data_IF_938408198117
#
_entry.id   IF_938408198117
#
_cell.length_a   1.000
_cell.length_b   1.000
_cell.length_c   1.000
_cell.angle_alpha   90.00
_cell.angle_beta   90.00
_cell.angle_gamma   90.00
#
_symmetry.space_group_name_H-M   'P 1'
#
loop_
_entity.id
_entity.type
_entity.pdbx_description
1 polymer ?
#
# COMPACT_ATOMS: atom_id res chain seq x y z
N UNK A 1 48.17 62.54 -23.76
CA UNK A 1 49.37 62.50 -23.29
C UNK A 1 48.87 62.51 -21.41
N UNK A 2 49.48 60.75 -21.28
CA UNK A 2 50.66 61.07 -20.56
C UNK A 2 50.79 61.49 -19.34
N UNK A 3 51.16 61.14 -18.39
CA UNK A 3 51.82 59.77 -17.72
C UNK A 3 51.67 60.34 -16.10
N UNK A 4 51.73 58.95 -15.20
CA UNK A 4 52.89 58.93 -14.76
C UNK A 4 53.24 59.47 -13.03
N UNK A 5 52.93 58.42 -12.26
CA UNK A 5 53.84 58.18 -11.11
C UNK A 5 54.93 59.21 -10.49
N UNK A 6 54.88 59.78 -9.19
CA UNK A 6 56.11 59.47 -8.24
C UNK A 6 55.40 60.07 -7.30
N UNK A 7 56.14 59.29 -6.45
CA UNK A 7 56.46 59.35 -5.25
C UNK A 7 56.40 60.06 -3.79
N UNK A 8 56.71 59.67 -2.84
CA UNK A 8 56.97 58.85 -1.66
C UNK A 8 57.27 59.35 -0.19
N UNK A 9 56.95 58.61 0.51
CA UNK A 9 57.62 58.57 2.33
C UNK A 9 56.99 59.52 2.73
N UNK A 10 55.84 58.60 3.63
CA UNK A 10 56.12 58.76 5.17
C UNK A 10 55.50 57.78 5.89
N UNK A 11 56.31 56.79 5.86
CA UNK A 11 56.02 55.74 7.00
C UNK A 11 56.51 55.91 8.10
N UNK A 12 55.85 55.94 9.23
CA UNK A 12 55.94 55.84 10.73
C UNK A 12 54.61 56.74 11.36
N UNK A 13 54.12 56.14 12.18
CA UNK A 13 53.53 56.42 13.46
C UNK A 13 51.56 55.30 13.54
N UNK A 14 51.90 54.71 13.78
CA UNK A 14 50.25 53.99 14.04
C UNK A 14 50.79 52.47 14.06
N UNK A 15 51.20 52.47 15.09
CA UNK A 15 51.32 51.33 16.33
C UNK A 15 50.91 51.27 17.85
N UNK A 16 50.02 51.04 17.97
CA UNK A 16 49.14 51.28 18.93
C UNK A 16 48.35 52.31 20.00
N UNK A 17 46.84 51.99 19.71
CA UNK A 17 46.17 51.80 20.99
C UNK A 17 44.76 51.90 20.44
N UNK A 18 44.57 50.89 21.24
CA UNK A 18 43.20 50.45 21.57
C UNK A 18 41.67 50.92 21.44
N UNK A 19 41.25 49.53 21.20
CA UNK A 19 39.52 49.32 21.35
C UNK A 19 38.16 49.65 20.57
N UNK A 20 37.66 48.49 20.55
CA UNK A 20 36.26 48.71 20.26
C UNK A 20 35.60 48.29 18.93
N UNK A 21 34.95 47.09 18.42
CA UNK A 21 34.42 46.35 17.91
C UNK A 21 34.41 45.71 16.90
N UNK A 22 34.24 44.39 17.02
CA UNK A 22 33.90 43.50 15.76
C UNK A 22 34.87 42.13 16.35
N UNK A 23 34.95 41.14 17.00
CA UNK A 23 35.78 40.31 16.69
C UNK A 23 34.48 39.06 15.82
N UNK A 24 34.81 37.87 15.08
CA UNK A 24 35.19 36.95 14.26
C UNK A 24 33.23 36.69 14.67
N UNK A 25 32.65 35.75 13.91
CA UNK A 25 31.86 34.63 14.01
C UNK A 25 32.83 33.96 13.26
N UNK A 26 33.09 33.05 14.11
CA UNK A 26 33.68 31.46 14.52
C UNK A 26 32.93 30.90 15.56
N UNK A 27 32.35 29.87 15.52
CA UNK A 27 31.79 29.19 16.14
C UNK A 27 30.37 29.40 16.39
N UNK A 28 29.65 28.07 15.76
CA UNK A 28 28.28 27.91 16.31
C UNK A 28 28.05 26.44 15.75
N UNK A 29 28.35 25.47 16.75
CA UNK A 29 27.82 24.49 17.03
C UNK A 29 27.03 23.29 15.96
N UNK A 30 27.99 22.79 15.11
CA UNK A 30 27.99 21.16 15.48
C UNK A 30 27.66 20.57 16.44
N UNK A 31 25.84 20.50 16.56
CA UNK A 31 25.35 19.84 17.87
C UNK A 31 25.71 18.37 17.35
N UNK A 32 26.31 17.07 18.22
CA UNK A 32 26.20 16.08 17.61
C UNK A 32 24.63 15.95 17.03
N UNK A 33 24.33 15.44 16.13
CA UNK A 33 23.07 14.38 16.06
C UNK A 33 23.61 13.60 17.62
N UNK A 34 22.46 13.18 18.29
CA UNK A 34 22.31 12.70 19.63
C UNK A 34 22.35 11.24 18.39
N UNK A 35 23.01 10.22 18.28
CA UNK A 35 23.18 8.88 18.05
C UNK A 35 22.61 8.77 19.73
N UNK A 36 20.52 9.25 19.61
CA UNK A 36 20.17 7.92 20.41
C UNK A 36 20.47 6.39 20.58
N UNK A 37 21.58 5.80 21.92
CA UNK A 37 21.84 4.48 21.59
C UNK A 37 20.33 3.61 20.77
N UNK A 38 20.50 3.28 19.80
CA UNK A 38 19.06 2.13 19.93
C UNK A 38 19.59 1.23 20.40
N UNK A 39 19.30 1.14 21.38
CA UNK A 39 18.15 0.05 22.42
C UNK A 39 17.76 -1.35 21.58
N UNK A 40 18.06 -1.94 20.83
CA UNK A 40 18.42 -3.24 20.01
C UNK A 40 17.12 -3.40 19.64
N UNK A 41 16.72 -3.12 18.07
CA UNK A 41 15.94 -4.32 17.53
C UNK A 41 15.14 -5.31 17.61
N UNK A 42 14.21 -5.04 18.18
CA UNK A 42 13.04 -5.87 18.55
C UNK A 42 11.67 -5.54 17.63
N UNK A 43 11.86 -4.52 17.70
CA UNK A 43 10.59 -3.61 17.13
C UNK A 43 10.29 -3.47 15.62
N UNK A 44 11.18 -4.36 14.78
CA UNK A 44 10.88 -4.48 13.08
C UNK A 44 9.12 -4.85 12.45
N UNK A 45 8.86 -4.12 11.38
CA UNK A 45 8.03 -4.50 10.57
C UNK A 45 8.88 -5.63 9.95
N UNK A 46 8.30 -6.64 9.22
CA UNK A 46 8.64 -7.77 8.58
C UNK A 46 8.04 -7.79 7.13
N UNK A 47 6.55 -7.05 7.19
CA UNK A 47 5.98 -6.98 5.91
C UNK A 47 4.42 -7.55 6.13
N UNK A 48 3.68 -7.27 5.46
CA UNK A 48 2.68 -7.99 5.46
C UNK A 48 2.38 -9.18 5.95
N UNK A 49 1.81 -9.70 6.83
CA UNK A 49 1.06 -10.75 6.73
C UNK A 49 0.29 -11.71 6.45
N UNK A 50 -1.02 -10.69 6.15
CA UNK A 50 -2.36 -11.11 5.30
C UNK A 50 -3.41 -10.18 5.89
N UNK A 51 -4.37 -9.91 5.10
CA UNK A 51 -5.43 -9.09 4.66
C UNK A 51 -6.83 -9.81 5.00
N UNK A 52 -7.32 -9.62 5.77
CA UNK A 52 -9.02 -9.96 6.97
C UNK A 52 -9.88 -8.96 6.25
N UNK A 53 -10.54 -9.62 5.36
CA UNK A 53 -11.80 -9.29 5.01
C UNK A 53 -13.00 -9.81 5.62
N UNK A 54 -14.06 -8.91 5.70
CA UNK A 54 -15.39 -8.87 5.75
C UNK A 54 -16.33 -9.19 4.90
N UNK A 55 -17.44 -10.03 4.99
CA UNK A 55 -17.94 -10.53 3.27
C UNK A 55 -18.84 -11.28 3.95
N UNK A 56 -19.73 -11.05 2.78
CA UNK A 56 -21.25 -11.95 2.80
C UNK A 56 -21.27 -13.10 2.43
N UNK A 57 -20.52 -14.01 1.92
CA UNK A 57 -20.41 -15.37 1.88
C UNK A 57 -18.45 -15.65 1.99
N UNK A 58 -18.00 -16.09 2.91
CA UNK A 58 -16.60 -16.16 2.93
C UNK A 58 -16.34 -17.46 2.28
N UNK A 59 -17.30 -18.27 1.85
CA UNK A 59 -16.89 -19.78 1.03
C UNK A 59 -17.11 -18.98 -0.41
N UNK A 60 -17.77 -19.08 -0.80
CA UNK A 60 -17.76 -18.07 -2.59
C UNK A 60 -16.51 -17.05 -2.87
N UNK A 61 -16.48 -16.38 -1.67
CA UNK A 61 -15.28 -15.13 -1.94
C UNK A 61 -13.94 -15.91 -1.99
N UNK A 62 -13.82 -16.61 -1.33
CA UNK A 62 -12.48 -17.48 -1.32
C UNK A 62 -12.56 -19.04 -2.48
N UNK A 63 -13.75 -19.39 -3.06
CA UNK A 63 -13.44 -19.82 -4.28
C UNK A 63 -13.82 -18.52 -5.18
N UNK A 64 -14.13 -17.61 -5.32
CA UNK A 64 -13.52 -16.52 -6.33
C UNK A 64 -12.22 -16.36 -6.63
N UNK A 65 -11.33 -15.81 -5.40
CA UNK A 65 -10.06 -15.78 -5.60
C UNK A 65 -9.33 -16.99 -5.84
N UNK A 66 -9.50 -17.85 -5.55
CA UNK A 66 -8.99 -19.49 -6.21
C UNK A 66 -8.77 -19.75 -7.51
N UNK A 67 -10.21 -19.53 -7.89
CA UNK A 67 -10.46 -19.63 -9.47
C UNK A 67 -9.95 -18.43 -10.00
N UNK A 68 -10.41 -17.19 -10.39
CA UNK A 68 -9.80 -16.08 -10.71
C UNK A 68 -8.39 -15.90 -10.83
N UNK A 69 -7.98 -15.51 -9.65
CA UNK A 69 -6.51 -15.11 -9.26
C UNK A 69 -5.53 -15.84 -9.18
N UNK A 70 -5.53 -17.12 -8.78
CA UNK A 70 -5.01 -18.17 -8.67
C UNK A 70 -4.60 -18.16 -7.39
N UNK A 71 -5.02 -18.35 -6.45
CA UNK A 71 -4.89 -18.75 -5.10
C UNK A 71 -5.26 -20.29 -4.65
N UNK A 72 -4.41 -20.44 -3.52
CA UNK A 72 -4.59 -21.98 -3.19
C UNK A 72 -5.71 -21.98 -1.78
N UNK A 73 -6.63 -22.97 -1.48
CA UNK A 73 -6.92 -22.74 -0.19
C UNK A 73 -6.07 -23.43 0.60
N UNK A 74 -5.55 -22.59 1.89
CA UNK A 74 -4.26 -23.06 2.90
C UNK A 74 -5.29 -23.48 4.42
N UNK A 75 -6.02 -22.39 4.71
CA UNK A 75 -6.88 -22.96 6.62
C UNK A 75 -8.04 -22.75 6.41
N UNK A 76 -8.92 -23.01 7.28
CA UNK A 76 -10.34 -23.33 7.40
C UNK A 76 -10.15 -23.27 9.36
N UNK A 77 -11.38 -21.98 9.58
CA UNK A 77 -11.78 -22.22 10.83
C UNK A 77 -13.12 -22.28 10.69
N UNK A 78 -14.31 -22.97 11.41
CA UNK A 78 -15.91 -22.78 11.27
C UNK A 78 -16.34 -23.72 12.28
N UNK A 79 -17.10 -24.02 12.28
CA UNK A 79 -18.68 -24.92 12.92
C UNK A 79 -18.00 -26.23 13.26
N UNK A 80 -17.01 -27.02 12.06
CA UNK A 80 -16.26 -28.02 12.41
C UNK A 80 -14.71 -28.33 12.86
N UNK A 81 -14.61 -26.83 12.96
CA UNK A 81 -13.41 -26.68 14.05
C UNK A 81 -13.68 -25.64 15.01
N UNK A 82 -14.72 -25.76 15.92
CA UNK A 82 -14.99 -25.19 17.02
C UNK A 82 -15.48 -23.95 17.52
N UNK A 83 -15.05 -23.11 15.90
CA UNK A 83 -16.11 -21.81 15.41
C UNK A 83 -17.32 -21.58 15.61
N UNK A 84 -18.48 -20.53 16.41
CA UNK A 84 -19.65 -21.01 16.19
C UNK A 84 -20.31 -19.52 15.85
N UNK A 85 -19.28 -18.90 15.99
CA UNK A 85 -20.21 -17.20 15.67
C UNK A 85 -19.34 -16.65 13.93
N UNK A 86 -18.34 -17.31 13.85
CA UNK A 86 -17.68 -16.68 12.21
C UNK A 86 -16.67 -17.71 12.00
N UNK A 87 -16.97 -18.25 10.58
CA UNK A 87 -16.04 -18.49 9.64
C UNK A 87 -15.34 -18.39 8.95
N UNK A 88 -14.04 -18.36 8.97
CA UNK A 88 -13.34 -17.82 8.15
C UNK A 88 -12.49 -18.72 7.22
N UNK A 89 -12.42 -18.36 5.91
CA UNK A 89 -11.58 -19.05 5.03
C UNK A 89 -10.24 -18.21 4.49
N UNK A 90 -9.34 -19.06 4.56
CA UNK A 90 -7.69 -18.39 4.57
C UNK A 90 -7.16 -18.98 2.93
N UNK A 91 -6.71 -18.38 2.01
CA UNK A 91 -6.05 -18.57 0.81
C UNK A 91 -5.27 -18.38 0.35
N UNK A 92 -4.05 -18.73 -0.44
CA UNK A 92 -2.65 -18.24 -0.54
C UNK A 92 -2.57 -18.30 -1.83
N UNK A 93 -1.24 -17.27 -1.88
CA UNK A 93 -0.50 -17.73 -3.50
C UNK A 93 0.76 -16.95 -3.48
N UNK A 94 2.08 -17.68 -3.53
CA UNK A 94 3.42 -17.25 -2.94
C UNK A 94 3.56 -16.91 -1.76
N UNK A 95 3.49 -15.38 -0.88
CA UNK A 95 3.21 -15.01 0.18
C UNK A 95 1.87 -14.37 0.64
N UNK A 96 1.30 -14.02 -0.64
CA UNK A 96 0.31 -13.04 -0.61
C UNK A 96 -1.26 -13.91 0.22
N UNK A 97 -1.36 -13.57 1.61
CA UNK A 97 -2.84 -14.42 1.94
C UNK A 97 -3.51 -13.63 2.59
N UNK A 98 -4.78 -13.95 2.08
CA UNK A 98 -6.40 -13.72 2.05
C UNK A 98 -6.78 -14.04 2.98
N UNK A 99 -7.67 -13.94 3.99
CA UNK A 99 -8.75 -14.35 5.26
C UNK A 99 -10.17 -13.79 4.69
N UNK A 100 -11.29 -14.51 4.72
CA UNK A 100 -12.31 -13.97 4.11
C UNK A 100 -13.05 -14.62 5.51
N UNK A 101 -13.69 -13.63 6.31
CA UNK A 101 -14.88 -14.03 7.21
C UNK A 101 -16.07 -13.61 7.01
N UNK A 102 -17.29 -14.73 7.65
CA UNK A 102 -18.58 -14.13 7.74
C UNK A 102 -19.13 -14.43 8.65
N UNK A 103 -20.21 -13.62 9.28
CA UNK A 103 -20.67 -14.50 10.23
C UNK A 103 -22.10 -15.59 9.91
N UNK A 104 -21.45 -16.93 11.19
CA UNK A 104 -22.42 -18.07 11.15
C UNK A 104 -24.02 -18.12 11.76
N UNK A 105 -24.20 -16.65 12.85
CA UNK A 105 -25.42 -16.79 13.37
C UNK A 105 -26.10 -15.26 12.82
N UNK A 106 -27.31 -15.61 12.57
CA UNK A 106 -28.51 -14.48 12.65
C UNK A 106 -27.70 -13.29 13.48
N UNK A 107 -28.14 -12.02 13.33
CA UNK A 107 -28.02 -10.83 14.41
C UNK A 107 -26.55 -10.94 14.60
N UNK A 108 -25.99 -10.89 14.08
CA UNK A 108 -24.21 -10.84 14.23
C UNK A 108 -24.03 -9.16 13.73
N UNK A 109 -24.02 -8.26 15.43
CA UNK A 109 -24.67 -6.91 14.96
C UNK A 109 -23.25 -6.32 14.02
N UNK A 110 -22.21 -6.74 14.25
CA UNK A 110 -20.45 -6.09 14.01
C UNK A 110 -20.47 -6.50 12.25
N UNK A 111 -20.61 -7.96 11.83
CA UNK A 111 -20.41 -8.27 10.64
C UNK A 111 -21.62 -7.67 9.67
N UNK A 112 -23.06 -7.54 10.57
CA UNK A 112 -24.31 -6.60 9.73
C UNK A 112 -24.19 -5.04 9.39
N UNK A 113 -23.15 -4.50 10.64
CA UNK A 113 -22.94 -3.11 10.36
C UNK A 113 -22.35 -2.98 9.18
N UNK A 114 -21.22 -3.72 8.93
CA UNK A 114 -19.71 -3.03 8.17
C UNK A 114 -20.42 -3.97 6.58
N UNK A 115 -21.03 -5.32 6.63
CA UNK A 115 -21.54 -5.32 5.46
C UNK A 115 -22.75 -4.28 4.91
N UNK A 116 -23.21 -4.07 5.58
CA UNK A 116 -24.52 -3.08 5.26
C UNK A 116 -23.64 -1.46 4.46
N UNK A 117 -22.73 -0.80 5.11
CA UNK A 117 -22.18 -0.22 4.98
C UNK A 117 -21.13 -0.14 3.83
N UNK A 118 -20.62 -0.72 3.99
CA UNK A 118 -19.16 -1.25 2.89
C UNK A 118 -19.43 -2.43 1.96
N UNK A 119 -20.13 -3.07 1.83
CA UNK A 119 -20.11 -4.50 1.11
C UNK A 119 -19.21 -4.68 1.61
N UNK A 120 -18.53 -6.15 0.70
CA UNK A 120 -17.59 -7.27 0.90
C UNK A 120 -16.33 -6.14 1.18
N UNK A 121 -15.70 -5.84 1.84
CA UNK A 121 -14.46 -5.00 2.45
C UNK A 121 -12.97 -6.13 3.10
N UNK A 122 -12.29 -5.07 3.12
CA UNK A 122 -10.93 -5.15 4.03
C UNK A 122 -11.51 -4.77 5.42
N UNK A 123 -11.00 -5.35 5.90
CA UNK A 123 -11.25 -5.29 7.40
C UNK A 123 -9.94 -4.90 8.24
N UNK A 124 -9.35 -5.63 7.94
CA UNK A 124 -7.86 -5.48 9.02
C UNK A 124 -6.96 -5.79 7.91
N UNK A 125 -5.52 -4.88 8.22
CA UNK A 125 -4.65 -5.33 7.38
C UNK A 125 -3.14 -5.45 8.48
N UNK A 126 -3.39 -7.37 8.07
CA UNK A 126 -2.17 -7.40 9.41
C UNK A 126 -0.83 -7.97 9.21
N UNK A 127 0.07 -6.93 9.90
CA UNK A 127 1.77 -7.01 9.48
C UNK A 127 2.14 -7.66 10.48
N UNK A 128 3.31 -8.44 9.96
CA UNK A 128 3.92 -8.90 10.89
C UNK A 128 4.91 -8.45 11.07
N UNK A 129 5.29 -8.44 12.46
CA UNK A 129 6.47 -7.74 13.27
C UNK A 129 7.39 -8.94 14.09
N UNK A 130 8.04 -7.79 14.50
CA UNK A 130 9.74 -9.09 15.23
C UNK A 130 9.09 -9.13 16.92
N UNK A 131 8.21 -7.89 17.45
CA UNK A 131 7.52 -7.91 19.09
C UNK A 131 6.93 -7.25 18.47
N UNK A 132 5.37 -7.91 19.51
CA UNK A 132 4.25 -7.43 18.50
C UNK A 132 3.53 -6.19 20.31
N UNK A 133 4.17 -6.85 21.31
CA UNK A 133 4.02 -6.70 22.44
C UNK A 133 4.83 -5.00 22.81
N UNK A 134 6.07 -4.91 21.91
CA UNK A 134 6.47 -3.35 21.97
C UNK A 134 5.14 -2.49 21.00
N UNK A 135 5.45 -3.20 20.06
CA UNK A 135 5.00 -2.34 18.86
C UNK A 135 3.61 -1.92 19.08
N UNK A 136 2.57 -3.04 19.87
CA UNK A 136 1.77 -2.23 20.54
C UNK A 136 1.19 -1.32 21.39
N UNK A 137 2.43 -1.81 22.53
CA UNK A 137 2.47 -0.88 23.67
C UNK A 137 2.64 0.66 23.04
N UNK A 138 3.42 0.88 22.44
CA UNK A 138 3.88 2.10 21.98
C UNK A 138 2.66 2.79 21.10
N UNK A 139 2.72 1.97 20.10
CA UNK A 139 1.10 2.35 19.70
C UNK A 139 0.14 3.06 20.41
N UNK A 140 -0.33 2.33 21.55
CA UNK A 140 -1.45 2.54 22.34
C UNK A 140 -1.04 3.79 23.53
N UNK A 141 0.55 3.84 23.54
CA UNK A 141 0.94 4.97 24.59
C UNK A 141 1.32 6.19 24.32
N UNK A 142 1.10 6.08 22.57
CA UNK A 142 1.08 7.16 21.81
C UNK A 142 -0.84 7.60 21.72
N UNK A 143 -1.59 7.00 21.68
CA UNK A 143 -3.19 7.19 21.62
C UNK A 143 -3.61 6.46 20.37
N UNK A 144 -2.86 5.43 20.18
CA UNK A 144 -3.62 4.43 19.35
C UNK A 144 -5.45 4.02 20.24
N UNK A 145 -6.56 3.81 19.25
CA UNK A 145 -7.38 3.13 19.58
C UNK A 145 -6.94 1.63 19.75
N UNK A 146 -7.17 0.65 21.10
CA UNK A 146 -7.28 -0.79 21.34
C UNK A 146 -8.29 -1.30 21.08
N UNK A 147 -8.20 -2.25 20.21
CA UNK A 147 -9.25 -3.02 19.54
C UNK A 147 -9.47 -4.30 20.40
N UNK A 148 -7.98 -4.85 20.27
CA UNK A 148 -7.73 -5.95 21.32
C UNK A 148 -5.97 -5.87 21.92
N UNK A 149 -6.01 -6.30 22.72
CA UNK A 149 -4.49 -6.15 23.43
C UNK A 149 -3.85 -7.31 23.11
N UNK A 150 -2.45 -7.35 23.15
CA UNK A 150 -1.80 -8.50 23.12
C UNK A 150 -2.54 -10.03 23.69
N UNK A 151 -2.66 -10.97 23.07
CA UNK A 151 -2.71 -12.33 22.74
C UNK A 151 -2.18 -13.17 22.51
N UNK A 152 -1.20 -14.11 23.39
CA UNK A 152 -0.70 -15.27 22.78
C UNK A 152 -1.66 -16.38 22.92
N UNK A 153 -1.45 -17.37 22.30
CA UNK A 153 -1.97 -18.74 21.43
C UNK A 153 -1.11 -19.12 20.93
N UNK A 154 -1.38 -21.04 21.51
CA UNK A 154 -0.68 -21.51 21.24
C UNK A 154 -1.14 -23.35 20.94
N UNK A 155 -0.84 -23.66 19.31
CA UNK A 155 -1.18 -25.04 19.27
C UNK A 155 0.05 -25.57 19.55
N UNK A 156 0.01 -27.05 18.27
CA UNK A 156 0.55 -28.42 18.56
C UNK A 156 2.00 -27.89 17.09
N UNK A 157 1.94 -26.55 16.62
CA UNK A 157 2.78 -26.22 15.39
C UNK A 157 3.27 -24.84 16.30
N UNK A 158 3.44 -24.47 17.62
CA UNK A 158 3.93 -23.26 17.79
C UNK A 158 3.14 -22.05 18.27
N UNK A 159 3.61 -21.20 19.07
CA UNK A 159 3.21 -19.76 19.39
C UNK A 159 3.08 -18.57 18.44
N UNK A 160 1.48 -17.38 18.48
CA UNK A 160 1.75 -16.92 17.33
C UNK A 160 1.32 -15.59 18.79
N UNK A 161 1.84 -14.49 19.08
CA UNK A 161 1.20 -13.00 19.51
C UNK A 161 0.98 -12.43 18.63
N UNK A 162 -0.74 -12.18 19.04
CA UNK A 162 -1.47 -10.61 17.96
C UNK A 162 -1.94 -9.91 18.40
N UNK A 163 -2.12 -8.64 18.41
CA UNK A 163 -2.16 -7.48 19.17
C UNK A 163 -2.97 -6.40 17.97
N UNK A 164 -4.04 -5.78 18.10
CA UNK A 164 -4.90 -5.14 17.42
C UNK A 164 -5.63 -3.77 17.73
N UNK A 165 -4.88 -2.71 16.42
CA UNK A 165 -5.28 -1.44 16.83
C UNK A 165 -5.93 -0.99 15.63
N UNK A 166 -7.22 0.20 15.77
CA UNK A 166 -7.51 1.01 14.96
C UNK A 166 -6.88 2.61 14.45
N UNK A 167 -6.43 2.49 13.24
CA UNK A 167 -5.72 3.28 12.41
C UNK A 167 -6.72 4.30 11.87
N UNK A 168 -7.76 4.37 11.48
CA UNK A 168 -9.22 5.06 10.98
C UNK A 168 -10.15 4.25 10.79
N UNK A 169 -11.16 5.05 10.58
CA UNK A 169 -12.78 4.57 10.65
C UNK A 169 -13.09 3.04 11.12
N UNK A 170 -13.27 2.15 10.26
CA UNK A 170 -13.74 0.64 10.58
C UNK A 170 -12.53 0.23 10.05
N UNK A 171 -10.87 0.42 9.87
CA UNK A 171 -9.87 -0.38 9.42
C UNK A 171 -9.27 -0.72 10.52
N UNK A 172 -8.87 -2.10 10.60
CA UNK A 172 -7.60 -2.26 11.39
C UNK A 172 -6.25 -3.00 11.08
N UNK A 173 -5.36 -2.47 12.15
CA UNK A 173 -4.25 -3.19 11.50
C UNK A 173 -3.96 -4.02 12.97
N UNK A 174 -3.83 -5.98 12.86
CA UNK A 174 -3.17 -6.48 13.43
C UNK A 174 -1.80 -6.66 13.40
N UNK A 175 -1.22 -6.59 14.55
CA UNK A 175 0.15 -7.57 14.91
C UNK A 175 0.35 -8.58 14.65
N UNK A 176 1.29 -9.13 14.08
CA UNK A 176 1.38 -10.79 14.11
C UNK A 176 2.67 -10.77 14.43
N UNK A 177 3.21 -11.41 15.35
CA UNK A 177 4.53 -12.30 15.55
C UNK A 177 4.36 -13.57 15.93
N UNK A 178 5.40 -14.63 15.44
CA UNK A 178 5.21 -15.98 14.89
C UNK A 178 6.45 -16.29 15.78
N UNK A 179 6.43 -17.17 16.37
CA UNK A 179 7.94 -17.97 17.39
C UNK A 179 7.70 -19.09 17.32
N UNK A 180 8.51 -19.42 15.92
CA UNK A 180 8.94 -20.89 16.11
C UNK A 180 7.66 -21.49 15.43
N UNK A 181 6.16 -21.13 14.99
CA UNK A 181 5.06 -21.34 14.43
C UNK A 181 5.06 -21.86 13.09
N UNK A 182 5.01 -23.23 12.59
CA UNK A 182 4.55 -23.99 11.57
C UNK A 182 3.31 -24.34 10.66
N UNK A 183 2.46 -23.71 11.71
CA UNK A 183 0.35 -24.29 11.16
C UNK A 183 0.18 -23.59 10.29
N UNK A 184 -0.32 -24.14 9.54
CA UNK A 184 -1.33 -23.53 8.14
C UNK A 184 -1.51 -21.92 8.19
N UNK A 185 -2.39 -21.26 8.84
CA UNK A 185 -2.23 -19.98 9.19
C UNK A 185 -1.95 -19.16 10.63
N UNK A 186 -2.66 -19.36 11.81
CA UNK A 186 -3.18 -19.16 12.77
C UNK A 186 -3.38 -20.28 13.70
N UNK A 187 -2.90 -20.14 15.16
CA UNK A 187 -3.23 -21.57 16.20
C UNK A 187 -5.21 -21.75 16.34
N UNK A 188 -5.96 -23.04 15.96
CA UNK A 188 -7.25 -23.23 15.52
C UNK A 188 -7.80 -22.87 14.49
N UNK A 189 -7.22 -22.73 13.19
CA UNK A 189 -6.78 -23.24 12.43
C UNK A 189 -6.83 -24.32 11.75
N UNK A 190 -7.83 -25.51 11.23
CA UNK A 190 -6.92 -26.73 10.71
C UNK A 190 -7.15 -26.03 8.57
N UNK A 191 -5.81 -27.33 8.53
CA UNK A 191 -5.68 -27.61 6.60
C UNK A 191 -6.71 -27.34 6.13
N UNK A 192 -6.96 -26.92 5.20
CA UNK A 192 -7.42 -27.56 3.98
C UNK A 192 -7.14 -28.12 2.81
N UNK A 193 -8.08 -29.38 2.50
CA UNK A 193 -7.35 -30.07 1.11
C UNK A 193 -6.88 -28.91 -0.05
N UNK A 194 -6.46 -29.26 -1.24
CA UNK A 194 -6.14 -29.01 -2.29
C UNK A 194 -7.56 -29.06 -3.09
N UNK A 195 -7.92 -27.80 -3.75
CA UNK A 195 -9.25 -27.60 -4.37
C UNK A 195 -8.88 -28.14 -6.39
N UNK A 196 -9.32 -29.15 -6.57
CA UNK A 196 -8.90 -29.82 -8.13
C UNK A 196 -9.36 -28.67 -9.15
N UNK A 197 -10.04 -27.63 -8.87
CA UNK A 197 -9.96 -26.54 -9.25
C UNK A 197 -8.58 -25.92 -10.04
N UNK A 198 -7.74 -26.22 -9.00
CA UNK A 198 -6.17 -25.38 -8.73
C UNK A 198 -5.23 -26.02 -10.38
N UNK A 199 -5.45 -27.65 -10.31
CA UNK A 199 -5.17 -28.41 -11.58
C UNK A 199 -5.67 -27.65 -13.17
N UNK A 200 -6.77 -27.20 -13.17
CA UNK A 200 -7.91 -26.96 -14.19
C UNK A 200 -7.41 -25.33 -14.83
N UNK A 201 -6.51 -24.83 -14.11
CA UNK A 201 -6.62 -23.27 -14.54
C UNK A 201 -4.88 -23.06 -14.65
N UNK A 202 -4.52 -22.27 -15.33
CA UNK A 202 -3.05 -21.70 -15.10
C UNK A 202 -2.78 -20.69 -14.00
N UNK A 203 -1.60 -20.93 -13.64
CA UNK A 203 -0.97 -19.97 -12.33
C UNK A 203 -0.96 -18.40 -12.63
N UNK A 204 -1.22 -17.76 -11.95
CA UNK A 204 -1.04 -16.23 -12.30
C UNK A 204 0.43 -15.82 -11.48
N UNK A 205 1.83 -16.42 -10.82
CA UNK A 205 2.72 -16.38 -10.40
C UNK A 205 2.82 -14.94 -9.37
N UNK A 206 2.01 -14.67 -8.72
CA UNK A 206 1.66 -14.15 -7.93
C UNK A 206 2.47 -14.08 -6.45
N UNK A 207 3.25 -13.01 -6.45
CA UNK A 207 4.21 -13.23 -5.00
C UNK A 207 3.94 -12.73 -3.66
N UNK A 208 3.91 -11.38 -3.59
CA UNK A 208 3.85 -10.82 -2.25
C UNK A 208 3.17 -9.43 -2.61
N UNK A 209 2.15 -9.28 -1.31
CA UNK A 209 1.62 -7.69 -1.45
C UNK A 209 3.03 -6.77 -1.48
N UNK A 210 2.74 -5.72 -2.70
CA UNK A 210 3.84 -4.81 -2.87
C UNK A 210 3.39 -3.44 -1.86
N UNK A 211 2.02 -3.03 -1.98
CA UNK A 211 1.33 -2.00 -1.55
C UNK A 211 -0.14 -2.20 -0.79
N UNK A 212 -0.54 -1.29 0.36
CA UNK A 212 -2.36 -1.42 -0.27
C UNK A 212 -2.57 0.04 0.14
N UNK A 213 -3.58 0.25 -0.61
CA UNK A 213 -3.79 1.95 -0.95
C UNK A 213 -5.25 2.17 0.26
N UNK A 214 -5.01 3.10 0.56
CA UNK A 214 -6.61 3.58 1.53
C UNK A 214 -6.95 5.11 0.62
N UNK A 215 -8.53 5.00 0.66
CA UNK A 215 -8.86 6.31 0.26
C UNK A 215 -9.45 6.69 1.95
N UNK A 216 -9.35 8.45 1.94
CA UNK A 216 -10.44 9.16 3.07
C UNK A 216 -10.90 10.13 2.62
N UNK A 217 -11.84 10.22 3.38
CA UNK A 217 -12.54 11.68 2.91
C UNK A 217 -12.35 13.11 3.02
N UNK A 218 -12.89 13.90 2.11
CA UNK A 218 -11.81 15.58 2.19
C UNK A 218 -11.47 15.80 3.59
N UNK A 219 -10.35 15.71 3.34
CA UNK A 219 -9.52 16.99 4.38
C UNK A 219 -8.83 15.77 5.53
N UNK A 220 -8.96 14.13 5.52
CA UNK A 220 -8.81 13.51 5.93
C UNK A 220 -7.62 12.67 5.81
N UNK A 221 -6.38 12.91 4.76
CA UNK A 221 -5.44 12.02 4.66
C UNK A 221 -4.60 12.71 5.74
N UNK A 222 -4.01 13.77 5.84
CA UNK A 222 -3.06 14.50 7.17
C UNK A 222 -3.49 13.84 8.25
N UNK A 223 -4.47 13.77 8.95
CA UNK A 223 -4.68 13.21 9.68
C UNK A 223 -4.27 11.50 10.13
N UNK A 224 -4.71 10.77 8.62
CA UNK A 224 -3.85 9.19 8.97
C UNK A 224 -2.63 9.00 8.66
N UNK A 225 -2.06 10.21 7.89
CA UNK A 225 -0.46 10.10 7.49
C UNK A 225 0.50 10.45 9.06
N UNK A 226 -0.25 11.49 10.25
CA UNK A 226 0.14 11.57 11.20
C UNK A 226 -0.35 10.46 12.25
N UNK A 227 -1.13 9.59 12.11
CA UNK A 227 -1.49 8.24 12.70
C UNK A 227 0.08 7.60 12.68
N UNK A 228 -0.15 7.06 11.34
CA UNK A 228 1.32 6.15 11.00
C UNK A 228 2.30 6.87 11.89
N UNK A 229 2.35 7.98 11.36
CA UNK A 229 3.82 8.62 11.83
C UNK A 229 4.07 8.79 13.43
N UNK A 230 3.53 9.38 14.26
CA UNK A 230 2.98 9.21 15.50
C UNK A 230 2.83 7.71 16.43
N UNK A 231 1.79 7.47 16.09
CA UNK A 231 1.78 5.98 16.68
C UNK A 231 2.72 4.91 16.51
N UNK A 232 3.09 4.52 15.20
CA UNK A 232 3.71 3.43 14.68
C UNK A 232 5.73 3.79 14.01
N UNK A 233 5.21 4.91 14.22
CA UNK A 233 6.93 5.85 13.43
C UNK A 233 7.49 5.01 11.92
N UNK A 234 6.38 5.55 11.29
CA UNK A 234 6.31 5.63 9.86
C UNK A 234 6.62 6.68 9.55
N UNK A 235 7.88 6.79 8.20
CA UNK A 235 7.96 8.19 7.90
C UNK A 235 7.11 8.11 6.58
N UNK A 236 6.94 9.86 5.98
CA UNK A 236 6.45 9.76 5.13
C UNK A 236 7.80 9.23 3.81
N UNK A 237 7.50 8.02 2.68
CA UNK A 237 7.82 7.61 1.54
C UNK A 237 7.91 8.87 0.76
N UNK A 238 6.77 9.02 0.13
CA UNK A 238 6.53 9.88 -0.92
C UNK A 238 5.21 10.50 -1.02
N UNK A 239 5.18 11.51 -1.64
CA UNK A 239 3.37 12.34 -2.00
C UNK A 239 3.89 13.12 -3.19
N UNK A 240 2.14 13.02 -3.83
CA UNK A 240 2.03 13.72 -4.71
C UNK A 240 0.70 14.98 -4.30
N UNK A 241 0.43 15.80 -5.27
CA UNK A 241 -0.58 16.78 -4.69
C UNK A 241 -1.32 17.14 -6.34
N UNK A 242 -2.06 17.73 -6.00
CA UNK A 242 -3.35 17.89 -7.41
C UNK A 242 -2.78 18.83 -8.77
N UNK A 243 -1.13 19.54 -8.62
CA UNK A 243 -0.32 19.69 -9.20
C UNK A 243 -0.39 18.79 -10.56
N UNK A 244 0.26 17.69 -9.52
CA UNK A 244 0.89 16.60 -10.12
C UNK A 244 0.26 15.87 -10.62
N UNK A 245 -1.35 15.59 -10.19
CA UNK A 245 -2.06 14.45 -10.44
C UNK A 245 -3.60 15.25 -10.16
N UNK A 246 -3.62 15.36 -11.87
CA UNK A 246 -4.64 15.53 -12.21
C UNK A 246 -5.33 15.38 -13.67
N UNK A 247 -6.61 15.03 -14.77
CA UNK A 247 -6.91 14.97 -15.61
C UNK A 247 -7.85 16.42 -15.83
N UNK A 248 -8.20 16.22 -17.17
CA UNK A 248 -8.95 17.71 -17.21
C UNK A 248 -10.50 17.58 -16.40
N UNK A 249 -10.41 16.86 -16.06
CA UNK A 249 -11.73 16.62 -14.76
C UNK A 249 -11.86 16.49 -13.41
N UNK A 250 -10.76 15.53 -13.01
CA UNK A 250 -11.02 15.39 -11.65
C UNK A 250 -9.09 14.92 -11.11
N UNK A 251 -9.37 15.56 -9.79
CA UNK A 251 -7.87 15.15 -9.41
C UNK A 251 -7.55 14.10 -8.44
N UNK A 252 -6.41 14.15 -7.29
CA UNK A 252 -6.76 13.44 -5.92
C UNK A 252 -5.00 14.24 -5.46
N UNK A 253 -4.88 14.09 -3.87
CA UNK A 253 -3.55 14.15 -3.24
C UNK A 253 -3.13 12.71 -2.54
N UNK A 254 -2.12 12.16 -2.89
CA UNK A 254 -1.48 11.08 -2.19
C UNK A 254 -0.21 11.48 -1.55
N UNK A 255 -0.10 11.15 0.02
CA UNK A 255 1.07 10.33 0.71
C UNK A 255 1.09 8.84 1.07
N UNK A 256 2.33 8.29 0.70
CA UNK A 256 2.47 7.37 1.01
C UNK A 256 3.27 7.08 2.25
N UNK A 257 3.24 6.44 3.14
CA UNK A 257 3.76 6.19 4.83
C UNK A 257 4.05 4.85 4.42
N UNK A 258 5.52 4.51 5.43
CA UNK A 258 6.52 3.50 5.25
C UNK A 258 6.70 3.39 6.28
N UNK A 259 7.47 2.07 6.91
CA UNK A 259 7.94 1.74 7.82
C UNK A 259 9.72 1.88 8.00
N UNK A 260 10.29 2.08 8.80
CA UNK A 260 11.51 2.60 8.48
C UNK A 260 12.82 1.42 7.49
N UNK A 261 12.32 0.56 7.35
CA UNK A 261 13.02 -0.73 7.03
C UNK A 261 12.10 -0.66 5.13
N UNK A 262 11.01 0.33 4.95
CA UNK A 262 10.53 0.04 3.76
C UNK A 262 10.43 -0.69 3.14
N UNK A 263 9.74 -1.92 4.08
CA UNK A 263 8.75 -2.96 3.58
C UNK A 263 7.48 -2.97 3.73
N UNK A 264 6.64 -1.90 4.21
CA UNK A 264 5.16 -2.23 3.82
C UNK A 264 5.43 -0.29 3.72
N UNK A 265 4.56 -0.55 2.71
CA UNK A 265 4.12 0.70 2.27
C UNK A 265 2.40 0.89 2.23
N UNK A 266 1.86 2.13 2.51
CA UNK A 266 0.77 2.07 2.60
C UNK A 266 0.40 3.63 1.99
N UNK A 267 -0.12 4.03 0.80
CA UNK A 267 -0.75 5.06 -0.62
C UNK A 267 -1.73 5.38 0.71
N UNK A 268 -2.06 6.70 1.25
CA UNK A 268 -2.98 7.31 1.64
C UNK A 268 -3.33 8.26 0.42
N UNK A 269 -5.16 8.30 0.11
CA UNK A 269 -5.61 9.07 -0.58
C UNK A 269 -6.28 10.25 0.03
N UNK A 270 -6.84 11.57 -0.34
CA UNK A 270 -7.87 12.29 -0.17
C UNK A 270 -8.17 12.66 -2.05
N UNK A 271 -9.68 12.55 -2.30
CA UNK A 271 -10.56 13.81 -3.07
C UNK A 271 -9.54 15.17 -2.96
N UNK A 272 -9.58 15.98 -4.17
CA UNK A 272 -8.98 17.16 -4.80
C UNK A 272 -9.91 17.37 -5.47
N UNK A 273 -9.86 18.68 -5.56
CA UNK A 273 -10.69 19.93 -6.45
C UNK A 273 -10.32 19.34 -7.75
N UNK A 274 -12.37 19.24 -8.06
CA UNK A 274 -11.69 19.53 -10.10
C UNK A 274 -13.12 19.72 -10.54
N UNK A 275 -13.46 19.71 -11.90
CA UNK A 275 -14.82 19.96 -13.19
C UNK A 275 -15.77 18.90 -12.04
N UNK A 276 -15.19 17.70 -12.53
CA UNK A 276 -15.86 16.65 -11.89
C UNK A 276 -15.59 15.99 -10.68
N UNK A 277 -16.49 14.71 -9.80
CA UNK A 277 -16.37 14.33 -8.93
C UNK A 277 -14.98 13.45 -8.83
N UNK A 278 -14.03 13.23 -7.87
CA UNK A 278 -12.89 12.75 -7.81
C UNK A 278 -13.31 11.19 -7.64
N UNK A 279 -12.53 10.10 -8.28
CA UNK A 279 -12.97 8.89 -8.26
C UNK A 279 -12.78 8.79 -6.75
N UNK A 280 -12.07 9.11 -5.67
CA UNK A 280 -11.76 8.95 -4.81
C UNK A 280 -12.93 9.25 -3.49
N UNK A 281 -14.27 10.46 -4.11
CA UNK A 281 -14.90 10.61 -3.25
C UNK A 281 -15.82 9.67 -3.83
N UNK A 282 -16.12 9.12 -5.31
CA UNK A 282 -16.82 7.75 -5.83
C UNK A 282 -16.55 6.55 -4.57
N UNK A 283 -15.56 6.43 -4.41
CA UNK A 283 -14.95 5.44 -3.61
C UNK A 283 -15.64 5.49 -2.20
N UNK A 284 -15.55 6.86 -1.57
CA UNK A 284 -16.21 6.83 -0.32
C UNK A 284 -17.75 7.14 -0.18
N UNK A 285 -18.05 7.41 -1.29
CA UNK A 285 -19.52 7.18 -1.49
C UNK A 285 -20.15 5.74 -1.17
N UNK A 286 -19.56 5.04 -2.63
CA UNK A 286 -19.98 3.72 -2.35
C UNK A 286 -19.51 2.83 -1.18
N UNK A 287 -18.41 3.44 -1.12
CA UNK A 287 -17.65 2.47 0.70
C UNK A 287 -18.40 3.02 1.55
N UNK A 288 -19.24 4.04 1.61
CA UNK A 288 -19.96 4.76 2.81
C UNK A 288 -18.80 5.22 4.00
N UNK A 289 -17.41 5.65 3.76
CA UNK A 289 -16.23 5.90 4.53
C UNK A 289 -15.04 5.68 4.04
N UNK A 290 -14.19 6.32 4.87
CA UNK A 290 -12.60 5.88 4.51
C UNK A 290 -12.22 4.06 4.50
N UNK A 291 -11.63 3.86 3.66
CA UNK A 291 -11.06 2.42 3.37
C UNK A 291 -10.22 2.10 2.99
N UNK A 292 -9.47 0.51 2.53
CA UNK A 292 -8.93 0.70 1.30
C UNK A 292 -9.77 0.16 0.06
N UNK A 293 -8.84 1.00 -0.75
CA UNK A 293 -9.24 1.04 -1.97
C UNK A 293 -8.70 -0.24 -2.98
N UNK A 294 -7.54 -0.33 -3.13
CA UNK A 294 -6.63 -1.36 -3.73
C UNK A 294 -5.81 -1.74 -3.35
N UNK A 295 -4.98 -3.11 -3.75
CA UNK A 295 -3.93 -4.20 -3.12
C UNK A 295 -2.84 -4.64 -4.12
N UNK A 296 -1.51 -3.91 -4.24
CA UNK A 296 -1.01 -4.59 -5.26
C UNK A 296 -0.11 -5.67 -4.93
N UNK A 297 -0.72 -6.35 -5.94
CA UNK A 297 0.44 -7.80 -5.99
C UNK A 297 1.67 -8.13 -6.86
N UNK A 298 2.53 -8.21 -6.44
CA UNK A 298 3.49 -8.29 -6.87
C UNK A 298 3.75 -9.82 -7.75
N UNK A 299 4.61 -9.60 -8.85
CA UNK A 299 5.08 -10.87 -9.59
C UNK A 299 6.19 -10.84 -10.16
N UNK A 300 6.90 -11.86 -10.67
CA UNK A 300 8.48 -11.37 -11.68
C UNK A 300 8.55 -11.49 -12.76
N UNK A 301 7.21 -11.96 -13.24
CA UNK A 301 6.82 -12.12 -14.89
C UNK A 301 5.18 -11.55 -15.27
N UNK A 302 5.12 -10.55 -14.95
CA UNK A 302 3.64 -9.93 -15.47
C UNK A 302 2.84 -10.12 -17.09
N UNK A 303 4.02 -10.47 -17.67
CA UNK A 303 3.36 -11.08 -18.95
C UNK A 303 2.61 -12.16 -18.44
N UNK A 304 3.10 -13.52 -18.20
CA UNK A 304 2.38 -14.26 -17.89
C UNK A 304 1.56 -14.35 -16.85
N UNK A 305 1.59 -13.60 -15.78
CA UNK A 305 0.55 -13.49 -14.58
C UNK A 305 -0.51 -12.83 -15.86
N UNK A 306 -0.88 -11.72 -16.10
CA UNK A 306 -1.56 -11.10 -16.84
C UNK A 306 -2.35 -12.01 -17.55
N UNK A 307 -1.67 -12.31 -18.73
CA UNK A 307 -2.07 -13.67 -19.76
C UNK A 307 -3.60 -14.40 -19.18
N UNK A 308 -2.86 -15.37 -17.92
CA UNK A 308 -3.42 -16.40 -17.09
C UNK A 308 -4.37 -15.73 -16.15
N UNK A 309 -3.92 -14.74 -15.69
CA UNK A 309 -5.66 -13.75 -15.03
C UNK A 309 -6.51 -13.78 -16.22
N UNK A 310 -6.28 -12.72 -17.43
CA UNK A 310 -7.23 -13.19 -18.18
C UNK A 310 -8.08 -15.08 -18.95
N UNK A 311 -7.19 -15.04 -18.70
CA UNK A 311 -7.74 -16.62 -19.35
C UNK A 311 -8.68 -17.21 -17.98
N UNK A 312 -8.19 -16.56 -16.52
CA UNK A 312 -9.10 -17.41 -15.21
C UNK A 312 -10.02 -16.48 -15.79
N UNK A 313 -10.70 -15.42 -16.43
CA UNK A 313 -11.79 -14.26 -16.30
C UNK A 313 -11.38 -13.81 -15.52
N UNK A 314 -10.57 -13.04 -15.01
CA UNK A 314 -9.88 -11.26 -14.62
C UNK A 314 -10.40 -10.34 -15.49
N UNK A 315 -11.10 -9.89 -15.27
CA UNK A 315 -11.22 -8.15 -15.68
C UNK A 315 -10.63 -6.82 -15.75
N UNK A 316 -9.95 -6.16 -16.68
CA UNK A 316 -8.90 -5.40 -16.48
C UNK A 316 -9.92 -4.11 -16.91
N UNK A 317 -8.82 -3.29 -16.46
CA UNK A 317 -9.16 -1.58 -17.03
C UNK A 317 -8.62 -1.65 -18.49
N UNK A 318 -9.47 -0.88 -19.37
CA UNK A 318 -9.28 -0.59 -20.35
C UNK A 318 -8.25 0.91 -20.77
N UNK A 319 -6.88 0.41 -21.52
CA UNK A 319 -6.26 1.33 -21.62
C UNK A 319 -5.84 1.99 -22.96
N UNK A 320 -6.21 3.27 -23.54
CA UNK A 320 -6.27 4.00 -25.02
C UNK A 320 -4.91 3.53 -25.65
N UNK A 321 -4.75 2.96 -26.78
CA UNK A 321 -3.57 2.66 -27.99
C UNK A 321 -2.91 4.22 -28.23
N UNK A 322 -3.28 4.61 -28.22
CA UNK A 322 -3.10 6.27 -28.08
C UNK A 322 -1.59 6.29 -26.80
N UNK A 323 -1.82 5.82 -25.31
CA UNK A 323 -1.05 5.59 -24.50
C UNK A 323 0.51 5.10 -24.88
N UNK A 324 0.06 4.02 -25.88
CA UNK A 324 1.32 3.01 -26.23
C UNK A 324 2.28 4.00 -27.28
N UNK A 325 1.32 5.02 -27.92
CA UNK A 325 2.15 5.56 -29.27
C UNK A 325 2.78 6.43 -28.32
N UNK A 326 2.34 7.22 -27.29
CA UNK A 326 3.02 8.23 -26.61
C UNK A 326 4.23 7.75 -25.69
N UNK A 327 4.39 6.51 -25.07
CA UNK A 327 4.89 5.50 -24.17
C UNK A 327 6.06 5.30 -25.32
N UNK A 328 5.82 4.56 -26.46
CA UNK A 328 7.22 4.80 -27.34
C UNK A 328 7.94 5.75 -27.91
N UNK A 329 7.70 6.80 -27.84
CA UNK A 329 8.25 8.03 -28.20
C UNK A 329 8.87 8.91 -26.83
N UNK A 330 8.22 8.65 -25.54
CA UNK A 330 8.92 8.65 -24.50
C UNK A 330 10.10 7.86 -24.47
N UNK A 331 10.06 6.44 -24.36
CA UNK A 331 11.29 5.80 -24.22
C UNK A 331 12.29 5.81 -25.27
N UNK A 332 11.70 6.51 -26.61
CA UNK A 332 13.15 6.43 -27.22
C UNK A 332 13.57 7.71 -27.46
N UNK A 333 13.33 8.44 -26.28
CA UNK A 333 14.07 9.65 -25.83
C UNK A 333 14.82 9.12 -24.57
N UNK A 334 14.59 8.36 -24.18
CA UNK A 334 15.71 7.45 -22.89
C UNK A 334 16.69 6.79 -23.28
N UNK A 335 18.21 6.28 -22.79
CA UNK A 335 18.75 4.90 -22.59
C UNK A 335 18.48 4.27 -21.58
N UNK A 336 16.75 4.07 -21.20
CA UNK A 336 16.18 2.66 -20.91
C UNK A 336 15.71 1.48 -21.38
N UNK A 337 15.86 0.51 -21.37
CA UNK A 337 15.93 -0.53 -22.14
C UNK A 337 14.56 -1.33 -21.22
N UNK A 338 13.09 -1.46 -21.67
CA UNK A 338 12.52 -2.53 -21.33
C UNK A 338 12.54 -3.98 -21.70
N UNK A 339 12.36 -4.71 -21.03
CA UNK A 339 13.02 -5.89 -21.21
C UNK A 339 11.87 -7.16 -21.90
N UNK A 340 10.67 -6.39 -21.42
CA UNK A 340 9.54 -7.29 -22.05
C UNK A 340 8.82 -6.63 -23.79
N UNK A 341 8.75 -7.26 -24.58
CA UNK A 341 8.10 -6.65 -25.52
C UNK A 341 6.74 -5.90 -25.76
N UNK A 342 7.01 -4.83 -26.20
CA UNK A 342 6.50 -3.52 -26.01
C UNK A 342 4.72 -3.95 -26.46
N UNK A 343 4.81 -4.83 -27.46
CA UNK A 343 3.63 -5.00 -28.39
C UNK A 343 2.74 -6.28 -27.47
N UNK A 344 3.29 -6.91 -26.91
CA UNK A 344 2.39 -7.56 -26.03
C UNK A 344 2.40 -6.97 -24.60
N UNK A 345 2.67 -5.91 -24.07
CA UNK A 345 2.25 -4.81 -23.02
C UNK A 345 1.33 -3.86 -23.53
N UNK A 346 1.22 -3.66 -25.12
CA UNK A 346 -0.25 -3.08 -25.05
C UNK A 346 -1.05 -4.24 -25.68
N UNK A 347 -0.83 -5.13 -26.07
CA UNK A 347 -2.13 -6.12 -26.29
C UNK A 347 -2.52 -6.41 -24.96
N UNK A 348 -1.83 -6.50 -23.68
CA UNK A 348 -2.16 -6.92 -22.45
C UNK A 348 -2.94 -5.87 -21.33
N UNK A 349 -2.40 -4.51 -22.43
CA UNK A 349 -3.49 -3.08 -21.52
C UNK A 349 -2.27 -3.17 -20.17
N UNK A 350 -0.79 -3.25 -19.86
CA UNK A 350 -0.12 -3.18 -19.08
C UNK A 350 0.53 -1.38 -19.17
N UNK A 351 0.72 -0.91 -18.03
CA UNK A 351 0.90 0.48 -18.26
C UNK A 351 2.35 0.49 -17.98
N UNK A 352 3.28 1.31 -17.82
CA UNK A 352 4.77 1.01 -17.76
C UNK A 352 5.12 2.71 -17.52
N UNK A 353 5.52 2.77 -16.30
CA UNK A 353 6.23 4.17 -15.94
C UNK A 353 8.01 4.09 -15.21
N UNK A 354 8.68 4.82 -15.38
CA UNK A 354 10.32 4.49 -15.57
C UNK A 354 10.97 6.06 -14.97
N UNK A 355 11.86 5.54 -14.34
CA UNK A 355 13.34 6.94 -14.23
C UNK A 355 14.24 6.51 -14.59
N UNK A 356 14.89 7.01 -13.83
CA UNK A 356 16.98 6.90 -14.09
C UNK A 356 17.04 5.47 -13.41
N UNK A 357 16.59 4.57 -12.88
CA UNK A 357 17.11 3.87 -11.92
C UNK A 357 16.43 2.61 -12.86
N UNK A 358 15.55 2.53 -13.43
CA UNK A 358 14.43 1.28 -13.94
C UNK A 358 13.30 2.12 -14.45
N UNK A 359 11.99 1.43 -14.32
CA UNK A 359 11.18 0.88 -14.74
C UNK A 359 10.18 -0.21 -13.68
N UNK A 360 8.71 0.52 -14.05
CA UNK A 360 7.28 0.15 -13.38
C UNK A 360 6.50 -0.82 -14.32
N UNK A 361 6.25 -1.77 -14.20
CA UNK A 361 4.99 -2.00 -14.73
C UNK A 361 3.98 -2.49 -13.98
N UNK A 362 2.62 -1.98 -14.27
CA UNK A 362 1.66 -2.35 -13.37
C UNK A 362 0.26 -2.26 -14.42
N UNK A 363 -0.85 -3.15 -14.33
CA UNK A 363 -2.14 -3.26 -14.38
C UNK A 363 -2.81 -2.88 -13.33
N UNK A 364 -4.32 -2.92 -13.43
CA UNK A 364 -5.58 -2.59 -12.40
C UNK A 364 -6.76 -3.51 -12.79
N UNK A 365 -7.45 -4.26 -12.33
CA UNK A 365 -8.73 -4.76 -11.98
C UNK A 365 -9.57 -4.09 -12.13
N UNK A 366 -11.18 -4.68 -12.51
CA UNK A 366 -12.50 -3.59 -12.32
C UNK A 366 -12.21 -4.17 -10.92
N UNK A 367 -13.61 -3.35 -10.61
CA UNK A 367 -13.77 -3.58 -9.02
C UNK A 367 -14.06 -5.33 -9.18
N UNK A 368 -13.72 -5.97 -7.52
CA UNK A 368 -14.16 -6.72 -7.41
C UNK A 368 -15.43 -7.14 -6.81
N UNK A 369 -16.46 -6.11 -6.85
CA UNK A 369 -17.92 -6.62 -6.08
C UNK A 369 -18.55 -5.45 -7.06
N UNK A 370 -19.63 -5.21 -7.39
CA UNK A 370 -20.43 -4.29 -8.16
C UNK A 370 -20.33 -2.58 -7.94
N UNK A 371 -20.12 -2.73 -6.55
CA UNK A 371 -19.72 -1.45 -5.52
C UNK A 371 -18.53 -0.99 -5.98
N UNK A 372 -18.32 0.09 -6.38
CA UNK A 372 -16.72 0.75 -7.17
C UNK A 372 -15.88 0.52 -6.45
N UNK A 373 -15.27 0.17 -5.48
CA UNK A 373 -14.53 0.14 -4.42
C UNK A 373 -13.22 -0.74 -4.52
N UNK A 374 -13.30 -1.67 -3.78
CA UNK A 374 -12.38 -2.91 -3.84
C UNK A 374 -11.61 -3.03 -5.46
N UNK A 375 -10.61 -2.47 -5.94
CA UNK A 375 -9.66 -3.88 -6.74
C UNK A 375 -8.58 -3.82 -6.46
N UNK A 376 -8.03 -4.67 -7.38
CA UNK A 376 -6.50 -5.07 -7.08
C UNK A 376 -5.75 -4.40 -8.57
N UNK A 377 -4.22 -4.12 -8.05
CA UNK A 377 -2.97 -4.43 -9.17
C UNK A 377 -2.19 -5.61 -9.33
N UNK A 378 -1.68 -5.75 -10.62
CA UNK A 378 -0.52 -6.60 -10.74
C UNK A 378 0.42 -5.56 -10.95
N UNK A 379 1.34 -5.46 -10.13
CA UNK A 379 2.86 -4.88 -10.22
C UNK A 379 4.23 -5.53 -10.51
N UNK A 380 5.18 -5.35 -11.23
CA UNK A 380 6.56 -6.14 -11.34
C UNK A 380 7.29 -4.66 -11.36
N UNK A 381 8.62 -5.07 -10.83
CA UNK A 381 9.42 -3.86 -10.54
C UNK A 381 10.45 -4.21 -10.86
N UNK A 382 11.68 -3.32 -12.01
CA UNK A 382 12.63 -3.45 -12.55
C UNK A 382 13.52 -2.19 -11.82
N UNK A 383 14.26 -2.54 -10.76
CA UNK A 383 15.05 -0.89 -10.15
C UNK A 383 14.44 0.02 -9.71
N UNK A 384 12.91 0.12 -9.64
CA UNK A 384 12.17 0.98 -9.35
C UNK A 384 11.18 0.77 -8.16
N UNK A 385 11.45 2.06 -7.11
CA UNK A 385 11.08 1.95 -5.51
C UNK A 385 10.16 3.02 -5.56
N UNK A 386 9.27 3.44 -6.76
CA UNK A 386 8.50 4.75 -6.20
C UNK A 386 7.16 4.09 -6.83
N UNK A 387 5.97 5.09 -7.05
CA UNK A 387 4.47 4.72 -7.61
C UNK A 387 3.97 4.62 -8.80
N UNK A 388 4.93 5.31 -9.99
CA UNK A 388 4.75 5.79 -10.86
C UNK A 388 3.66 6.62 -11.26
N UNK A 389 4.50 7.92 -10.92
CA UNK A 389 3.42 9.08 -11.10
C UNK A 389 2.76 9.45 -12.67
N UNK A 390 3.80 8.94 -13.82
CA UNK A 390 3.75 9.21 -15.19
C UNK A 390 2.55 8.19 -15.57
N UNK A 391 2.19 6.60 -14.76
CA UNK A 391 0.99 6.39 -15.19
C UNK A 391 -0.49 6.95 -14.87
N UNK A 392 -0.03 7.95 -12.80
CA UNK A 392 -1.33 8.18 -12.91
C UNK A 392 -2.33 8.99 -13.80
N UNK A 393 -1.84 9.59 -14.74
CA UNK A 393 -3.04 10.24 -15.38
C UNK A 393 -3.14 8.98 -15.97
N UNK A 394 -3.17 8.28 -16.78
CA UNK A 394 -3.86 7.44 -17.97
C UNK A 394 -4.23 6.59 -16.86
N UNK A 395 -3.91 6.10 -15.74
CA UNK A 395 -5.02 5.36 -14.90
C UNK A 395 -6.13 5.91 -14.81
N UNK A 396 -5.91 7.16 -14.55
CA UNK A 396 -7.00 8.05 -13.88
C UNK A 396 -7.95 8.53 -15.16
N UNK A 397 -7.66 8.55 -16.58
CA UNK A 397 -8.60 8.16 -17.64
C UNK A 397 -9.18 7.09 -18.04
N UNK A 398 -8.45 5.87 -17.43
CA UNK A 398 -9.41 4.70 -18.04
C UNK A 398 -10.25 4.80 -16.52
N UNK A 399 -9.74 4.75 -15.40
CA UNK A 399 -10.84 4.63 -14.35
C UNK A 399 -12.25 5.98 -14.39
N UNK A 400 -12.17 7.10 -14.85
CA UNK A 400 -12.83 8.15 -15.52
C UNK A 400 -13.87 7.14 -16.32
N UNK A 401 -13.54 6.91 -17.47
CA UNK A 401 -14.50 6.05 -17.99
C UNK A 401 -15.25 5.08 -17.85
N UNK A 402 -14.42 4.43 -16.75
CA UNK A 402 -15.57 3.30 -16.04
C UNK A 402 -15.91 3.97 -15.25
N UNK A 403 -16.35 5.37 -14.39
CA UNK A 403 -16.87 6.27 -13.28
C UNK A 403 -18.06 6.52 -14.53
N UNK A 404 -17.90 7.31 -15.73
CA UNK A 404 -18.42 8.31 -16.96
C UNK A 404 -19.76 6.74 -16.79
N UNK A 405 -18.97 5.15 -17.28
CA UNK A 405 -19.87 4.55 -18.12
C UNK A 405 -20.81 3.99 -16.63
N UNK A 406 -21.18 4.09 -15.43
CA UNK A 406 -21.61 4.36 -14.31
C UNK A 406 -22.06 5.38 -13.92
N UNK A 407 -22.17 6.48 -14.66
CA UNK A 407 -22.93 7.65 -14.44
C UNK A 407 -22.35 8.66 -13.40
N UNK A 408 -21.19 8.24 -12.84
CA UNK A 408 -20.74 9.10 -11.80
C UNK A 408 -19.91 9.85 -11.91
N UNK A 409 -19.99 10.74 -13.11
CA UNK A 409 -18.44 11.54 -13.34
C UNK A 409 -18.99 12.66 -13.64
#
# INVERSE_FOLDING_TARGET
FESILSTGRMLRHLQAMTRSCFPMVRSCLTKPVCRATSSGSASHFKGFDHLHFWVGNAKQAASYYITRFGFEPVAYRGLETGSRDVATQVVKQGRIMFAFSSALQPGNQDFSRHLERHGDGVKDVALEVGDCRAVYERAVANGATSIRPPNETSDEHGTVVTATVEPYADTWHTFVQRTAYTGPFLPGFAPLPEDPITALRPAAGLDIIDHVVSNQGDLEMEPVVRWYSDKLGFHRFWSVDDEQIHTEYSSLRSIVVSDPAEVVKMPINEPANGIRKSQIQEFVDFYGGPGIQHIAMNTPDIITAITNLKKNGVSFIQIPKTYYQDLRARLGQTSLQVQEDLDTIERLEILIDFDHDGYLLQTFTRPQQDRPTLFLEIIQRHGFSGFGVGNFKSLFEAIERDQAARGNL
#
